data_IF_593521977819
#
_entry.id   IF_593521977819
#
_cell.length_a   1.000
_cell.length_b   1.000
_cell.length_c   1.000
_cell.angle_alpha   90.00
_cell.angle_beta   90.00
_cell.angle_gamma   90.00
#
_symmetry.space_group_name_H-M   'P 1'
#
loop_
_entity.id
_entity.type
_entity.pdbx_description
1 polymer ?
#
# COMPACT_ATOMS: atom_id res chain seq x y z
N UNK A 1 36.72 17.97 -7.52
CA UNK A 1 36.53 17.39 -6.80
C UNK A 1 36.09 16.04 -6.46
N UNK A 2 36.80 14.94 -5.90
CA UNK A 2 37.05 13.19 -5.89
C UNK A 2 36.50 12.91 -4.33
N UNK A 3 35.08 12.19 -5.07
CA UNK A 3 34.25 11.71 -4.33
C UNK A 3 35.36 10.94 -3.59
N UNK A 4 35.17 10.48 -1.98
CA UNK A 4 35.79 9.56 -1.16
C UNK A 4 35.51 8.12 -1.81
N UNK A 5 36.57 7.19 -1.43
CA UNK A 5 36.24 5.88 -1.80
C UNK A 5 35.35 5.21 -0.94
N UNK A 6 34.60 5.75 -0.05
CA UNK A 6 33.51 5.51 0.67
C UNK A 6 32.16 5.87 0.07
N UNK A 7 32.14 7.34 -0.30
CA UNK A 7 30.61 7.84 -1.18
C UNK A 7 30.98 6.82 -2.60
N UNK A 8 31.85 6.83 -3.18
CA UNK A 8 31.77 5.57 -4.00
C UNK A 8 31.37 4.33 -4.34
N UNK A 9 31.78 3.60 -3.35
CA UNK A 9 30.76 2.53 -3.15
C UNK A 9 29.48 2.66 -2.52
N UNK A 10 29.12 3.49 -1.96
CA UNK A 10 27.54 3.32 -1.18
C UNK A 10 26.91 3.79 -2.81
N UNK A 11 27.95 4.79 -3.58
CA UNK A 11 26.79 5.39 -4.87
C UNK A 11 26.63 4.02 -5.71
N UNK A 12 27.72 2.84 -5.74
CA UNK A 12 27.57 1.96 -6.62
C UNK A 12 26.33 0.88 -6.14
N UNK A 13 26.49 0.59 -4.64
CA UNK A 13 25.30 -0.79 -4.19
C UNK A 13 24.16 0.35 -3.80
N UNK A 14 23.80 1.56 -3.70
CA UNK A 14 22.27 2.35 -4.54
C UNK A 14 22.43 1.88 -5.98
N UNK A 15 22.80 2.27 -6.97
CA UNK A 15 22.61 1.85 -8.30
C UNK A 15 22.28 0.28 -8.24
N UNK A 16 22.97 -0.50 -7.97
CA UNK A 16 22.90 -2.16 -7.86
C UNK A 16 21.79 -2.56 -7.11
N UNK A 17 21.01 -2.22 -6.24
CA UNK A 17 19.59 -2.30 -5.39
C UNK A 17 18.67 -1.23 -6.28
N UNK A 18 19.02 -0.10 -7.27
CA UNK A 18 17.67 0.31 -7.88
C UNK A 18 18.05 -0.54 -9.31
N UNK A 19 18.58 -1.34 -9.69
CA UNK A 19 18.47 -1.95 -10.93
C UNK A 19 17.88 -3.13 -10.72
N UNK A 20 18.22 -4.03 -9.59
CA UNK A 20 16.98 -5.28 -9.15
C UNK A 20 15.59 -4.45 -8.57
N UNK A 21 15.70 -3.60 -8.02
CA UNK A 21 14.23 -3.33 -7.87
C UNK A 21 13.35 -2.71 -8.94
N UNK A 22 13.84 -2.42 -9.97
CA UNK A 22 13.06 -1.84 -11.00
C UNK A 22 12.41 -3.05 -11.77
N UNK A 23 12.92 -4.77 -11.90
CA UNK A 23 12.62 -5.51 -12.12
C UNK A 23 11.18 -6.27 -11.17
N UNK A 24 11.97 -6.12 -9.77
CA UNK A 24 10.96 -6.41 -8.37
C UNK A 24 11.09 -5.45 -7.31
N UNK A 25 10.16 -4.43 -7.31
CA UNK A 25 10.20 -3.71 -6.25
C UNK A 25 10.09 -4.19 -4.86
N UNK A 26 10.51 -5.35 -4.30
CA UNK A 26 10.09 -5.88 -2.88
C UNK A 26 11.93 -5.67 -2.52
N UNK A 27 11.31 -3.95 -1.16
CA UNK A 27 12.68 -3.89 -0.85
C UNK A 27 14.05 -5.01 -0.19
N UNK A 28 13.00 -5.45 0.65
CA UNK A 28 14.16 -7.15 1.11
C UNK A 28 14.95 -7.60 0.28
N UNK A 29 14.14 -7.88 -0.36
CA UNK A 29 15.23 -8.89 -1.71
C UNK A 29 16.44 -8.10 -2.56
N UNK A 30 15.81 -6.75 -2.84
CA UNK A 30 16.56 -6.35 -3.12
C UNK A 30 18.14 -5.92 -2.68
N UNK A 31 17.65 -5.82 -1.20
CA UNK A 31 18.88 -5.70 0.06
C UNK A 31 19.88 -6.54 0.09
N UNK A 32 19.01 -7.88 0.22
CA UNK A 32 19.63 -9.29 0.28
C UNK A 32 20.62 -9.53 -0.97
N UNK A 33 20.06 -8.99 -2.14
CA UNK A 33 20.60 -9.01 -3.48
C UNK A 33 22.05 -7.95 -3.61
N UNK A 34 22.23 -7.19 -2.90
CA UNK A 34 23.31 -6.44 -2.36
C UNK A 34 24.40 -6.93 -1.45
N UNK A 35 23.68 -7.76 -0.67
CA UNK A 35 24.55 -8.09 0.79
C UNK A 35 24.01 -7.24 2.08
N UNK A 36 23.32 -6.47 1.42
CA UNK A 36 22.81 -5.30 3.06
C UNK A 36 21.12 -5.91 3.66
N UNK A 37 21.07 -5.42 4.97
CA UNK A 37 19.85 -5.30 5.72
C UNK A 37 18.51 -4.50 4.68
N UNK A 38 17.32 -4.47 4.99
CA UNK A 38 16.43 -3.84 4.94
C UNK A 38 16.30 -2.54 5.30
N UNK A 39 16.65 -2.46 6.82
CA UNK A 39 16.99 -1.39 7.51
C UNK A 39 18.12 -0.47 6.73
N UNK A 40 18.94 -0.75 6.55
CA UNK A 40 20.19 -0.13 5.95
C UNK A 40 19.19 0.75 4.58
N UNK A 41 18.55 0.30 3.87
CA UNK A 41 17.56 0.83 2.97
C UNK A 41 16.41 2.08 3.42
N UNK A 42 16.29 1.41 4.16
CA UNK A 42 15.12 2.52 5.44
C UNK A 42 15.88 3.41 5.59
N UNK A 43 16.86 3.82 6.69
CA UNK A 43 18.05 4.12 6.20
C UNK A 43 18.33 5.06 5.27
N UNK A 44 18.92 4.62 4.10
CA UNK A 44 19.08 5.52 2.50
C UNK A 44 18.00 5.92 2.20
N UNK A 45 17.04 5.51 2.73
CA UNK A 45 15.07 6.35 2.16
C UNK A 45 15.36 7.85 2.88
N UNK A 46 15.38 7.81 4.36
CA UNK A 46 15.51 8.64 4.93
C UNK A 46 16.24 9.99 4.94
N UNK A 47 17.79 9.28 4.80
CA UNK A 47 18.55 10.56 4.66
C UNK A 47 19.24 11.19 3.42
N UNK A 48 18.30 10.10 2.24
CA UNK A 48 18.31 10.60 0.85
C UNK A 48 17.45 11.09 -0.03
N UNK A 49 16.67 12.33 -0.23
CA UNK A 49 15.38 11.73 -0.51
C UNK A 49 15.24 11.92 -2.03
N UNK A 50 16.32 11.75 -2.64
CA UNK A 50 16.01 11.53 -4.28
C UNK A 50 16.28 10.21 -4.41
N UNK A 51 17.06 9.03 -3.44
CA UNK A 51 17.02 7.93 -3.75
C UNK A 51 15.87 7.93 -3.12
N UNK A 52 14.70 7.95 -2.35
CA UNK A 52 13.90 7.81 -2.02
C UNK A 52 12.47 7.90 -3.30
N UNK A 53 13.06 9.21 -3.84
CA UNK A 53 12.34 9.73 -5.32
C UNK A 53 12.42 8.42 -6.64
N UNK A 54 13.70 7.92 -6.96
CA UNK A 54 14.27 7.06 -7.70
C UNK A 54 13.40 5.89 -7.12
N UNK A 55 13.18 5.32 -6.37
CA UNK A 55 12.45 4.02 -5.76
C UNK A 55 10.78 4.12 -5.91
N UNK A 56 10.63 5.13 -5.51
CA UNK A 56 9.02 5.84 -5.60
C UNK A 56 8.57 5.51 -7.24
N UNK A 57 9.41 6.14 -8.25
CA UNK A 57 9.44 5.91 -9.29
C UNK A 57 9.31 4.60 -10.20
N UNK A 58 10.84 3.78 -9.58
CA UNK A 58 10.82 2.63 -10.11
C UNK A 58 9.64 1.95 -9.76
N UNK A 59 8.92 1.66 -8.63
CA UNK A 59 8.30 1.14 -8.27
C UNK A 59 6.71 1.00 -9.02
N UNK A 60 6.52 2.37 -9.36
CA UNK A 60 5.26 3.01 -10.00
C UNK A 60 5.22 2.60 -11.43
N UNK A 61 6.43 2.40 -12.32
CA UNK A 61 6.52 2.12 -13.31
C UNK A 61 6.56 0.38 -13.77
N UNK A 62 7.06 -0.09 -12.62
CA UNK A 62 7.05 -1.65 -12.70
C UNK A 62 5.26 -1.64 -12.62
N UNK A 63 4.70 -1.18 -11.85
CA UNK A 63 3.14 -1.30 -11.28
C UNK A 63 2.71 -1.37 -12.55
N UNK A 64 2.75 0.07 -13.41
CA UNK A 64 1.62 0.02 -14.15
C UNK A 64 2.38 -1.05 -15.70
N UNK A 65 3.83 -1.21 -15.96
CA UNK A 65 4.21 -2.17 -16.69
C UNK A 65 3.31 -3.72 -16.46
N UNK A 66 2.83 -4.31 -15.09
CA UNK A 66 2.55 -5.32 -14.63
C UNK A 66 0.73 -5.34 -14.88
N UNK A 67 0.57 -3.82 -14.52
CA UNK A 67 -0.82 -3.84 -14.82
C UNK A 67 -1.25 -3.81 -16.18
N UNK A 68 -0.92 -3.32 -16.97
CA UNK A 68 -0.83 -3.52 -18.96
C UNK A 68 -1.20 -4.97 -19.25
N UNK A 69 -0.28 -5.74 -18.43
CA UNK A 69 -0.44 -7.75 -18.70
C UNK A 69 -1.58 -8.21 -17.96
N UNK A 70 -2.27 -7.38 -16.97
CA UNK A 70 -3.81 -7.83 -16.92
C UNK A 70 -4.94 -8.02 -17.19
N UNK A 71 -5.25 -9.28 -17.86
CA UNK A 71 -6.41 -9.45 -18.94
C UNK A 71 -7.51 -9.59 -18.38
N UNK A 72 -7.81 -9.06 -16.96
CA UNK A 72 -9.54 -8.61 -16.18
C UNK A 72 -9.08 -6.62 -16.32
N UNK A 73 -9.35 -6.29 -16.99
CA UNK A 73 -9.66 -4.82 -16.42
C UNK A 73 -10.58 -4.56 -15.04
N UNK A 74 -12.03 -5.67 -14.99
CA UNK A 74 -12.62 -5.45 -13.87
C UNK A 74 -11.88 -5.46 -12.61
N UNK A 75 -11.19 -6.96 -12.96
CA UNK A 75 -10.16 -6.89 -11.41
C UNK A 75 -9.38 -6.19 -11.18
N UNK A 76 -8.55 -5.55 -12.35
CA UNK A 76 -7.36 -4.31 -12.25
C UNK A 76 -8.48 -2.81 -11.38
N UNK A 77 -9.56 -2.41 -12.25
CA UNK A 77 -10.22 -1.53 -11.96
C UNK A 77 -10.80 -1.85 -9.76
N UNK A 78 -10.83 -2.93 -9.56
CA UNK A 78 -11.30 -3.16 -8.20
C UNK A 78 -10.25 -2.80 -7.53
N UNK A 79 -9.36 -2.80 -7.56
CA UNK A 79 -8.20 -2.56 -6.79
C UNK A 79 -7.63 -1.43 -6.82
N UNK A 80 -7.36 -0.65 -7.89
CA UNK A 80 -6.83 0.71 -8.44
C UNK A 80 -8.07 1.63 -7.94
N UNK A 81 -8.98 1.48 -8.22
CA UNK A 81 -10.19 2.68 -7.89
C UNK A 81 -11.31 1.64 -7.09
N UNK A 82 -11.22 0.96 -5.92
CA UNK A 82 -12.35 0.04 -5.46
C UNK A 82 -13.51 0.56 -4.55
N UNK A 83 -13.71 1.93 -4.47
CA UNK A 83 -14.48 3.31 -3.77
C UNK A 83 -15.75 2.75 -4.81
N UNK A 84 -15.38 2.79 -6.66
CA UNK A 84 -16.12 3.07 -7.50
C UNK A 84 -17.20 1.48 -8.20
N UNK A 85 -16.03 0.65 -7.93
CA UNK A 85 -16.05 -0.78 -8.42
C UNK A 85 -16.57 -1.84 -7.31
N UNK A 86 -15.84 -1.54 -6.42
CA UNK A 86 -16.25 -2.71 -5.12
C UNK A 86 -17.89 -3.02 -5.05
N UNK A 87 -18.20 -4.33 -5.39
CA UNK A 87 -19.55 -4.78 -4.66
C UNK A 87 -19.79 -4.10 -3.44
N UNK A 88 -20.56 -3.44 -3.79
CA UNK A 88 -21.28 -2.73 -2.26
C UNK A 88 -21.81 -3.93 -1.42
N UNK A 89 -21.55 -4.86 -0.58
CA UNK A 89 -22.55 -5.31 0.44
C UNK A 89 -23.26 -4.48 1.00
N UNK A 90 -24.83 -4.36 0.30
CA UNK A 90 -26.12 -4.72 1.36
C UNK A 90 -25.94 -5.05 2.40
N UNK A 91 -25.47 -4.44 3.34
CA UNK A 91 -25.90 -4.61 4.58
C UNK A 91 -27.40 -4.37 4.95
N UNK A 92 -28.46 -4.88 4.56
CA UNK A 92 -29.34 -5.13 5.25
C UNK A 92 -29.04 -5.20 6.91
N UNK A 93 -29.51 -4.72 7.44
CA UNK A 93 -28.97 -4.87 9.21
C UNK A 93 -30.48 -5.21 9.63
N UNK A 94 -31.09 -6.34 9.79
CA UNK A 94 -32.02 -7.08 10.13
C UNK A 94 -32.00 -6.48 11.82
N UNK A 95 -31.08 -6.62 12.11
CA UNK A 95 -30.30 -6.47 13.95
C UNK A 95 -31.19 -5.09 13.90
N UNK A 96 -31.54 -4.21 13.33
CA UNK A 96 -31.47 -2.79 13.59
C UNK A 96 -33.43 -2.57 13.63
N UNK A 97 -33.83 -3.17 12.73
CA UNK A 97 -34.96 -3.36 12.61
C UNK A 97 -35.77 -4.01 13.79
N UNK A 98 -35.24 -4.76 14.05
CA UNK A 98 -35.43 -5.90 15.38
C UNK A 98 -35.00 -5.05 17.07
N UNK A 99 -34.05 -4.29 17.02
CA UNK A 99 -33.89 -3.27 17.77
C UNK A 99 -34.57 -2.31 17.84
N UNK A 100 -34.95 -1.85 17.05
CA UNK A 100 -36.03 -0.67 17.29
C UNK A 100 -37.56 -1.05 17.47
N UNK A 101 -37.84 -2.45 16.84
CA UNK A 101 -39.50 -2.88 17.60
C UNK A 101 -39.01 -3.37 18.81
N UNK A 102 -38.06 -3.62 19.63
CA UNK A 102 -37.80 -3.62 20.52
C UNK A 102 -38.18 -2.52 21.59
N UNK A 103 -37.08 -1.66 21.17
CA UNK A 103 -37.28 -0.42 21.93
C UNK A 103 -38.74 0.17 22.03
N UNK A 104 -39.06 0.14 21.05
CA UNK A 104 -40.52 0.46 20.61
C UNK A 104 -42.06 -0.18 21.76
N UNK A 105 -41.68 -1.52 21.83
CA UNK A 105 -42.36 -2.18 22.74
C UNK A 105 -42.18 -2.02 24.02
N UNK A 106 -40.61 -1.34 24.31
CA UNK A 106 -40.86 -1.23 25.88
C UNK A 106 -41.18 0.51 25.63
N UNK A 107 -40.93 1.28 25.08
CA UNK A 107 -41.94 2.48 25.62
C UNK A 107 -43.14 2.48 25.77
N UNK A 108 -44.07 1.70 25.26
CA UNK A 108 -45.58 1.36 25.40
C UNK A 108 -45.64 0.49 26.71
N UNK A 109 -44.72 -0.25 27.55
CA UNK A 109 -45.14 -0.65 28.85
C UNK A 109 -44.50 0.56 30.35
N UNK A 110 -43.54 1.47 29.67
CA UNK A 110 -43.59 2.37 30.38
C UNK A 110 -45.05 2.94 30.83
N UNK A 111 -45.69 3.51 32.12
CA UNK A 111 -46.73 4.32 32.43
C UNK A 111 -46.18 5.55 32.80
N UNK A 112 -46.71 6.46 31.75
CA UNK A 112 -46.90 7.80 32.00
C UNK A 112 -46.78 8.57 33.25
N UNK A 113 -46.08 8.62 33.90
CA UNK A 113 -46.33 9.47 35.12
C UNK A 113 -47.12 10.27 35.37
N UNK A 114 -48.12 10.17 36.21
CA UNK A 114 -48.73 11.44 36.34
C UNK A 114 -48.31 12.19 37.51
#
# INVERSE_FOLDING_TARGET
MTKTTKQQNLSKEKTKFLEYYRHLPIQKFAAEAIGRSEDTICDWKNKDPNFANHLGRAKSAWVLEKAEKVKSAEWLLERIVSEYFKEKIGVENPVNEKLEQALERMAQIVPKAN
#
